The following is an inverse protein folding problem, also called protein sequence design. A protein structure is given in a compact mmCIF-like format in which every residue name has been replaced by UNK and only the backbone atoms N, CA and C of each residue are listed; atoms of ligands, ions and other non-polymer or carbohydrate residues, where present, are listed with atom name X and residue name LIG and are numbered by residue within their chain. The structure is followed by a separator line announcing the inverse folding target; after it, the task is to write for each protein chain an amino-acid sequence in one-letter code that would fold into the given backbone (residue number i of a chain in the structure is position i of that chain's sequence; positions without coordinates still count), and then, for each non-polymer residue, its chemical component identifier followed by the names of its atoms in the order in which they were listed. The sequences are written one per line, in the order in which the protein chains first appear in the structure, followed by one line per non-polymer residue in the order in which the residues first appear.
data_IF_556265957840
#
_entry.id   IF_556265957840
#
_cell.length_a   1.000
_cell.length_b   1.000
_cell.length_c   1.000
_cell.angle_alpha   90.00
_cell.angle_beta   90.00
_cell.angle_gamma   90.00
#
_symmetry.space_group_name_H-M   'P 1'
#
loop_
_entity.id
_entity.type
_entity.pdbx_description
1 polymer ?
#
# COMPACT_ATOMS: atom_id res chain seq x y z
N UNK A 1 -14.07 3.43 5.10
CA UNK A 1 -12.97 3.72 5.03
C UNK A 1 -12.05 3.24 6.61
N UNK A 2 -10.89 2.17 6.31
CA UNK A 2 -10.79 2.17 7.81
C UNK A 2 -9.22 2.41 7.98
N UNK A 3 -9.10 3.13 8.86
CA UNK A 3 -7.70 4.21 9.40
C UNK A 3 -6.77 3.44 10.31
N UNK A 4 -5.91 3.47 10.08
CA UNK A 4 -4.86 2.65 11.68
C UNK A 4 -3.29 3.26 11.39
N UNK A 5 -2.41 3.85 12.24
CA UNK A 5 -1.38 4.53 12.54
C UNK A 5 -0.59 3.39 12.93
N UNK A 6 0.43 3.18 12.41
CA UNK A 6 1.44 2.41 12.87
C UNK A 6 3.15 2.68 13.23
N UNK A 7 3.44 2.12 14.23
CA UNK A 7 4.39 2.57 15.18
C UNK A 7 5.48 4.25 14.95
N UNK A 8 5.67 4.54 16.29
CA UNK A 8 6.18 6.23 15.95
C UNK A 8 7.37 5.80 16.49
N UNK A 9 8.36 4.75 15.93
CA UNK A 9 9.62 4.62 16.26
C UNK A 9 10.94 6.03 15.90
N UNK A 10 11.35 6.45 16.26
CA UNK A 10 12.13 7.66 16.33
C UNK A 10 13.40 7.20 15.97
N UNK A 11 13.06 6.69 14.38
CA UNK A 11 14.79 6.48 13.06
C UNK A 11 14.11 7.21 12.66
N UNK A 12 15.72 8.16 11.67
CA UNK A 12 15.92 9.13 10.67
C UNK A 12 15.45 7.91 9.29
N UNK A 13 14.47 8.17 8.93
CA UNK A 13 14.16 6.73 7.32
C UNK A 13 14.70 8.07 6.54
N UNK A 14 15.20 7.70 5.31
CA UNK A 14 15.94 8.45 4.15
C UNK A 14 14.73 8.54 3.29
N UNK A 15 13.93 8.04 2.66
CA UNK A 15 12.63 8.06 2.40
C UNK A 15 11.64 6.82 2.87
N UNK A 16 10.31 6.90 2.21
CA UNK A 16 9.29 6.25 2.07
C UNK A 16 8.83 5.67 0.56
N UNK A 17 7.74 4.43 0.64
CA UNK A 17 7.52 3.89 -0.07
C UNK A 17 6.12 3.82 -0.38
N UNK A 18 5.33 4.20 -1.31
CA UNK A 18 3.34 3.99 -0.73
C UNK A 18 3.25 3.03 -1.92
N UNK A 19 2.79 2.12 -2.17
CA UNK A 19 2.47 1.01 -2.90
C UNK A 19 1.22 0.22 -2.37
N UNK A 20 0.88 -0.46 -3.27
CA UNK A 20 -0.70 -1.02 -2.97
C UNK A 20 -1.01 -2.69 -3.24
N UNK A 21 -1.54 -3.60 -3.17
CA UNK A 21 -1.41 -4.95 -2.73
C UNK A 21 -3.10 -5.06 -2.60
N UNK A 22 -3.81 -6.17 -4.20
CA UNK A 22 -5.20 -6.58 -3.36
C UNK A 22 -5.07 -7.79 -2.85
N UNK A 23 -5.80 -7.59 -1.88
CA UNK A 23 -6.68 -8.17 -0.77
C UNK A 23 -7.43 -9.08 -1.34
N UNK A 24 -7.81 -10.69 -1.66
CA UNK A 24 -9.15 -11.14 -2.72
C UNK A 24 -9.44 -12.09 -1.69
N UNK A 25 -10.63 -11.65 -1.62
CA UNK A 25 -11.43 -12.20 -1.19
C UNK A 25 -11.80 -13.35 -1.90
N UNK A 26 -12.40 -13.34 -2.91
CA UNK A 26 -12.70 -14.56 -4.09
C UNK A 26 -12.01 -13.95 -5.65
N UNK A 27 -11.83 -15.09 -6.33
CA UNK A 27 -11.99 -14.84 -7.89
C UNK A 27 -13.66 -14.25 -8.06
N UNK A 28 -13.37 -13.45 -9.28
CA UNK A 28 -13.95 -12.57 -9.96
C UNK A 28 -15.34 -13.61 -10.39
N UNK A 29 -14.52 -15.03 -10.93
CA UNK A 29 -16.06 -15.67 -11.30
C UNK A 29 -16.81 -16.10 -10.14
N UNK A 30 -16.47 -15.57 -8.79
CA UNK A 30 -17.30 -16.70 -7.40
C UNK A 30 -17.85 -15.50 -6.72
N UNK A 31 -17.18 -14.01 -7.35
CA UNK A 31 -18.23 -12.73 -6.79
C UNK A 31 -19.65 -12.46 -6.62
N UNK A 32 -20.58 -13.15 -7.51
CA UNK A 32 -21.97 -12.86 -7.78
C UNK A 32 -22.33 -14.12 -6.69
N UNK A 33 -21.72 -15.39 -5.78
CA UNK A 33 -22.03 -15.58 -4.91
C UNK A 33 -21.78 -15.40 -3.71
N UNK A 34 -20.76 -14.58 -3.03
CA UNK A 34 -20.23 -14.03 -2.07
C UNK A 34 -21.67 -13.05 -1.51
N UNK A 35 -21.55 -13.68 -0.10
CA UNK A 35 -22.59 -12.82 0.26
C UNK A 35 -21.94 -11.98 1.31
N UNK A 36 -20.56 -12.54 1.79
CA UNK A 36 -19.69 -11.56 2.47
C UNK A 36 -19.27 -10.05 2.19
N UNK A 37 -19.27 -8.96 3.11
CA UNK A 37 -18.50 -8.08 2.92
C UNK A 37 -18.80 -7.23 1.52
N UNK A 38 -20.52 -7.31 0.93
CA UNK A 38 -21.43 -6.71 0.22
C UNK A 38 -21.31 -5.18 0.19
N UNK A 39 -21.62 -4.65 1.51
CA UNK A 39 -21.47 -3.74 1.63
C UNK A 39 -19.84 -2.70 1.72
N UNK A 40 -19.22 -3.46 1.92
CA UNK A 40 -17.54 -2.52 1.95
C UNK A 40 -16.53 -3.30 0.72
N UNK A 41 -16.24 -4.29 0.43
CA UNK A 41 -16.18 -4.79 -0.70
C UNK A 41 -16.35 -5.04 -2.12
N UNK A 42 -15.84 -4.75 -3.24
CA UNK A 42 -16.34 -4.56 -4.57
C UNK A 42 -14.94 -5.50 -5.42
N UNK A 43 -15.00 -5.71 -6.92
CA UNK A 43 -14.84 -5.73 -7.62
C UNK A 43 -13.78 -4.81 -8.05
N UNK A 44 -12.05 -4.81 -8.15
CA UNK A 44 -11.69 -4.50 -8.78
C UNK A 44 -10.81 -5.26 -9.70
N UNK A 45 -9.64 -4.18 -10.31
CA UNK A 45 -8.88 -4.94 -11.57
C UNK A 45 -7.43 -4.73 -11.01
N UNK A 46 -6.69 -6.31 -10.66
CA UNK A 46 -5.46 -6.24 -10.35
C UNK A 46 -4.09 -5.97 -11.92
N UNK A 47 -3.87 -5.31 -12.40
CA UNK A 47 -2.70 -5.06 -13.42
C UNK A 47 -1.69 -5.62 -13.83
N UNK A 48 -1.30 -6.08 -12.47
CA UNK A 48 0.00 -6.80 -12.44
C UNK A 48 0.09 -8.29 -12.99
N UNK A 49 -1.85 -9.00 -12.06
CA UNK A 49 -2.30 -10.29 -12.44
C UNK A 49 -2.78 -9.96 -13.59
N UNK A 50 -2.97 -9.23 -14.22
CA UNK A 50 -4.04 -8.97 -15.58
C UNK A 50 -5.50 -9.21 -15.04
N UNK A 51 -6.13 -9.57 -13.72
CA UNK A 51 -6.86 -10.61 -13.09
C UNK A 51 -8.02 -9.48 -12.56
N UNK A 52 -9.50 -9.49 -12.63
CA UNK A 52 -10.09 -9.35 -11.79
C UNK A 52 -10.07 -9.96 -10.80
N UNK A 53 -10.94 -8.98 -9.29
CA UNK A 53 -11.08 -10.05 -8.52
C UNK A 53 -11.72 -8.97 -7.39
N UNK A 54 -12.73 -9.81 -6.42
CA UNK A 54 -13.72 -9.36 -5.50
C UNK A 54 -12.91 -9.37 -4.15
N UNK A 55 -12.73 -7.96 -3.40
CA UNK A 55 -12.22 -8.05 -2.43
C UNK A 55 -11.74 -6.29 -2.09
N UNK A 56 -10.97 -6.12 -1.49
CA UNK A 56 -10.05 -5.36 -0.74
C UNK A 56 -8.78 -4.84 -1.45
N UNK A 57 -8.45 -3.81 -1.47
CA UNK A 57 -6.72 -3.03 -1.87
C UNK A 57 -6.31 -2.53 -0.47
N UNK A 58 -4.84 -3.04 0.01
CA UNK A 58 -4.37 -2.15 1.28
C UNK A 58 -3.09 -1.52 0.36
N UNK A 59 -3.59 0.14 1.08
CA UNK A 59 -2.29 0.84 0.72
C UNK A 59 -1.93 1.06 1.77
N UNK A 60 -0.39 0.91 1.87
CA UNK A 60 0.52 1.20 2.96
C UNK A 60 1.94 2.01 2.22
N UNK A 61 2.36 2.71 3.42
CA UNK A 61 3.59 3.36 3.21
C UNK A 61 4.40 2.67 4.40
N UNK A 62 5.56 2.51 3.53
CA UNK A 62 6.68 1.60 4.23
C UNK A 62 8.35 2.14 3.67
N UNK A 63 8.80 2.42 4.64
CA UNK A 63 10.43 3.14 5.02
C UNK A 63 11.28 1.96 4.19
N UNK A 64 13.15 2.26 3.71
CA UNK A 64 13.18 1.87 3.44
C UNK A 64 14.30 0.78 4.25
N UNK A 65 13.70 0.68 5.25
CA UNK A 65 13.94 -0.43 6.32
C UNK A 65 12.97 -1.55 5.97
N UNK A 66 11.90 -1.21 5.21
CA UNK A 66 10.58 -2.54 5.64
C UNK A 66 9.94 -2.28 6.66
N UNK A 67 9.85 -1.39 7.08
CA UNK A 67 8.71 -0.69 8.84
C UNK A 67 7.68 0.28 7.89
N UNK A 68 6.51 -0.69 8.09
CA UNK A 68 5.08 0.37 7.79
C UNK A 68 5.11 1.00 8.87
N UNK A 69 4.32 2.23 8.05
CA UNK A 69 4.18 4.10 8.81
C UNK A 69 2.71 3.92 8.97
N UNK A 70 2.04 3.73 8.06
CA UNK A 70 0.91 3.54 8.12
C UNK A 70 0.10 3.14 6.64
N UNK A 71 -1.37 2.82 6.77
CA UNK A 71 -1.78 1.99 5.75
C UNK A 71 -3.27 2.19 5.87
N UNK A 72 -4.16 1.95 4.33
CA UNK A 72 -5.71 2.27 4.53
C UNK A 72 -5.92 1.14 3.81
N UNK A 73 -7.12 0.53 4.19
CA UNK A 73 -7.79 -0.37 2.95
C UNK A 73 -9.37 0.51 2.21
N UNK A 74 -9.24 0.00 1.23
CA UNK A 74 -10.28 0.47 0.44
C UNK A 74 -11.02 -0.72 -0.30
N UNK A 75 -12.05 -0.57 -0.66
CA UNK A 75 -13.04 -1.54 -1.42
C UNK A 75 -12.20 -1.21 -3.07
N UNK A 76 -11.78 -3.11 -3.88
CA UNK A 76 -10.89 -2.92 -4.92
C UNK A 76 -10.80 -2.42 -5.99
N UNK A 77 -11.92 -1.69 -6.30
CA UNK A 77 -12.13 -0.45 -7.29
C UNK A 77 -11.42 1.11 -7.37
N UNK A 78 -11.04 1.10 -5.90
CA UNK A 78 -10.77 2.41 -5.75
C UNK A 78 -9.24 3.00 -6.77
N UNK A 79 -9.37 3.65 -6.56
CA UNK A 79 -7.89 4.42 -7.49
C UNK A 79 -6.72 5.02 -6.78
N UNK A 80 -5.50 4.48 -6.75
CA UNK A 80 -4.85 4.33 -5.75
C UNK A 80 -4.26 6.08 -5.37
N UNK A 81 -4.21 6.95 -6.66
CA UNK A 81 -3.88 8.37 -6.06
C UNK A 81 -5.16 9.06 -4.91
N UNK A 82 -6.19 8.52 -4.59
CA UNK A 82 -7.29 9.10 -4.18
C UNK A 82 -7.38 8.94 -2.76
N UNK A 83 -6.82 7.31 -2.33
CA UNK A 83 -5.79 7.15 -1.35
C UNK A 83 -4.40 7.54 -0.50
N UNK A 84 -3.99 7.91 -1.69
CA UNK A 84 -2.82 8.33 -1.83
C UNK A 84 -2.03 9.32 -0.65
N UNK A 85 -2.95 10.36 -0.66
CA UNK A 85 -3.03 11.69 0.48
C UNK A 85 -3.35 10.77 1.71
N UNK A 86 -4.07 10.35 1.87
CA UNK A 86 -4.46 9.51 3.65
C UNK A 86 -3.79 8.69 3.97
N UNK A 87 -3.05 7.98 3.01
CA UNK A 87 -1.51 6.92 3.72
C UNK A 87 -0.81 7.80 4.05
N UNK A 88 -0.32 9.02 3.29
CA UNK A 88 0.83 9.93 3.61
C UNK A 88 0.98 10.61 4.46
N UNK A 89 -0.45 10.94 4.93
CA UNK A 89 -1.06 11.67 6.02
C UNK A 89 -0.44 11.76 7.08
N UNK A 90 -1.06 10.12 7.59
CA UNK A 90 -1.05 9.24 8.59
C UNK A 90 0.38 9.49 9.11
N UNK A 91 1.24 9.34 9.02
CA UNK A 91 2.72 9.61 8.96
C UNK A 91 3.40 10.56 8.15
N UNK A 92 3.56 11.58 7.88
CA UNK A 92 4.65 12.07 6.96
C UNK A 92 5.69 11.94 6.82
N UNK A 93 6.29 11.73 5.32
CA UNK A 93 7.58 11.30 5.45
C UNK A 93 8.43 12.48 4.18
N UNK A 94 9.67 12.94 4.88
CA UNK A 94 10.05 14.11 3.72
C UNK A 94 10.22 13.67 2.26
N UNK A 95 10.71 12.53 1.94
CA UNK A 95 10.74 12.02 0.84
C UNK A 95 9.79 10.16 0.37
N UNK A 96 8.94 10.58 -0.27
CA UNK A 96 8.07 9.32 -0.56
C UNK A 96 8.07 9.04 -1.86
N UNK A 97 8.41 7.76 -2.45
CA UNK A 97 8.01 7.27 -3.90
C UNK A 97 6.80 6.41 -3.74
N UNK A 98 6.51 6.66 -5.18
CA UNK A 98 5.14 6.00 -5.44
C UNK A 98 5.34 4.90 -6.78
N UNK A 99 4.17 4.23 -6.91
CA UNK A 99 4.50 3.87 -8.51
C UNK A 99 3.35 5.01 -9.67
N UNK A 100 3.42 4.26 -10.71
CA UNK A 100 2.69 5.30 -12.11
C UNK A 100 1.17 5.42 -11.74
N UNK A 101 0.93 4.21 -10.77
CA UNK A 101 -0.52 4.86 -10.61
C UNK A 101 -1.26 5.75 -9.62
N UNK A 102 0.00 6.42 -9.18
CA UNK A 102 -0.11 7.76 -8.40
C UNK A 102 0.13 8.70 -8.94
N UNK A 103 0.62 8.94 -10.04
CA UNK A 103 1.06 10.09 -10.85
C UNK A 103 -0.29 11.09 -10.89
N UNK A 104 0.04 12.58 -10.19
CA UNK A 104 -1.11 13.52 -10.27
C UNK A 104 -0.34 14.73 -9.89
N UNK A 105 -0.40 15.88 -10.70
CA UNK A 105 0.10 16.93 -10.15
C UNK A 105 -0.40 17.75 -9.01
N UNK A 106 -1.46 17.83 -9.23
CA UNK A 106 -2.19 18.34 -7.96
C UNK A 106 -1.80 17.89 -6.63
N UNK A 107 -1.91 16.24 -6.55
CA UNK A 107 -1.45 15.35 -5.23
C UNK A 107 0.06 15.60 -5.11
N UNK A 108 1.01 16.00 -5.89
CA UNK A 108 2.17 16.35 -5.33
C UNK A 108 2.29 17.80 -4.93
N UNK A 109 1.54 18.65 -5.98
CA UNK A 109 1.53 19.97 -5.28
C UNK A 109 1.17 20.23 -3.85
N UNK A 110 0.33 19.57 -3.72
CA UNK A 110 -0.55 19.49 -2.10
C UNK A 110 0.30 18.77 -1.46
N UNK A 111 0.42 17.37 -1.58
CA UNK A 111 1.18 17.03 -0.63
C UNK A 111 2.67 17.74 0.08
N UNK A 112 3.51 18.52 -1.44
CA UNK A 112 4.49 19.48 -0.37
C UNK A 112 4.32 20.87 -0.08
N UNK A 113 3.10 21.17 -0.27
CA UNK A 113 2.78 22.42 0.70
C UNK A 113 1.98 22.17 1.59
N UNK A 114 1.26 21.20 2.22
CA UNK A 114 0.57 21.26 3.00
C UNK A 114 1.38 20.17 4.07
N UNK A 115 2.04 19.37 3.12
CA UNK A 115 2.36 18.17 4.78
C UNK A 115 4.36 18.16 4.48
N UNK A 116 4.94 19.42 3.48
CA UNK A 116 6.27 19.20 3.00
C UNK A 116 6.72 17.64 2.60
N UNK A 117 5.71 17.09 2.02
CA UNK A 117 6.35 15.27 1.45
C UNK A 117 6.48 16.19 -0.03
N UNK A 118 8.12 15.54 -0.50
CA UNK A 118 8.32 15.63 -1.67
C UNK A 118 8.00 14.40 -2.72
N UNK A 119 6.58 14.11 -3.24
CA UNK A 119 6.58 12.47 -3.64
C UNK A 119 6.72 12.46 -4.59
N UNK A 120 7.73 11.63 -5.38
CA UNK A 120 8.36 11.26 -6.64
C UNK A 120 7.76 10.04 -6.97
N UNK A 121 7.23 10.12 -8.39
CA UNK A 121 6.53 9.34 -9.12
C UNK A 121 7.21 9.27 -10.60
N UNK A 122 7.15 7.59 -11.34
CA UNK A 122 8.10 7.49 -12.69
C UNK A 122 6.80 8.57 -13.23
N UNK A 123 7.39 9.22 -14.25
CA UNK A 123 6.70 10.25 -15.21
C UNK A 123 5.67 9.09 -16.12
N UNK A 124 5.01 9.25 -17.05
CA UNK A 124 4.25 8.85 -17.90
C UNK A 124 4.74 8.58 -19.09
N UNK A 125 4.80 7.88 -20.25
CA UNK A 125 5.35 7.82 -21.56
C UNK A 125 4.68 9.27 -22.63
N UNK A 126 3.53 9.98 -22.22
CA UNK A 126 3.06 11.09 -22.84
C UNK A 126 3.17 12.36 -21.46
N UNK A 127 3.87 12.07 -20.84
CA UNK A 127 4.66 13.47 -20.40
C UNK A 127 5.85 14.16 -21.20
N UNK A 128 5.58 15.52 -21.34
CA UNK A 128 6.96 16.10 -22.04
C UNK A 128 8.18 16.36 -21.73
N UNK A 129 8.10 15.82 -20.00
CA UNK A 129 9.59 15.15 -19.12
C UNK A 129 9.60 14.07 -18.91
N UNK A 130 10.26 13.09 -19.65
CA UNK A 130 11.07 12.00 -19.64
C UNK A 130 11.80 11.74 -18.83
N UNK A 131 11.85 11.52 -17.40
CA UNK A 131 13.12 10.77 -16.54
C UNK A 131 13.82 9.87 -17.39
N UNK A 132 15.02 10.29 -16.94
CA UNK A 132 16.35 9.46 -17.47
C UNK A 132 16.18 8.71 -17.30
N UNK A 133 16.34 7.42 -17.92
CA UNK A 133 16.78 6.15 -17.99
C UNK A 133 17.20 5.56 -15.90
N UNK A 134 18.33 6.40 -16.40
CA UNK A 134 18.91 6.15 -15.07
C UNK A 134 18.13 6.31 -13.51
N UNK A 135 17.60 7.68 -13.53
CA UNK A 135 16.21 8.03 -12.57
C UNK A 135 15.51 6.73 -12.45
N UNK A 136 14.68 6.31 -13.38
CA UNK A 136 13.57 5.05 -13.62
C UNK A 136 14.18 4.15 -13.36
N UNK A 137 15.17 3.66 -13.79
CA UNK A 137 16.28 2.51 -12.65
C UNK A 137 16.63 2.59 -11.02
N UNK A 138 16.33 3.30 -11.17
CA UNK A 138 16.78 4.10 -9.43
C UNK A 138 15.44 3.77 -8.82
N UNK A 139 14.71 4.53 -9.41
CA UNK A 139 12.88 4.15 -8.38
C UNK A 139 12.83 2.62 -8.54
N UNK A 140 13.31 2.20 -9.45
CA UNK A 140 12.63 0.99 -9.20
C UNK A 140 13.57 -0.14 -8.21
N UNK A 141 14.50 0.00 -8.15
CA UNK A 141 15.07 -0.76 -7.13
C UNK A 141 15.06 0.24 -5.79
N UNK A 142 14.79 1.47 -5.60
CA UNK A 142 14.07 1.59 -4.63
C UNK A 142 13.16 1.02 -3.73
N UNK A 143 11.63 0.99 -5.10
CA UNK A 143 10.24 0.64 -4.58
C UNK A 143 10.46 -1.02 -4.40
N UNK A 144 11.51 -1.48 -4.86
CA UNK A 144 11.50 -3.17 -4.64
C UNK A 144 11.37 -3.56 -3.57
N UNK A 145 11.57 -2.81 -1.89
CA UNK A 145 11.31 -2.96 -0.76
C UNK A 145 9.69 -3.26 -0.22
N UNK A 146 8.47 -2.46 -1.09
CA UNK A 146 7.71 -2.57 -1.35
C UNK A 146 6.81 -4.18 -1.62
N UNK A 147 7.80 -4.51 -2.97
CA UNK A 147 7.61 -5.95 -3.34
C UNK A 147 7.90 -6.93 -2.59
N UNK A 148 8.74 -7.18 -1.68
CA UNK A 148 9.51 -7.78 -0.96
C UNK A 148 8.88 -7.85 0.43
N UNK A 149 8.13 -6.28 0.49
CA UNK A 149 7.11 -6.88 1.57
C UNK A 149 5.71 -7.07 1.51
N UNK A 150 5.75 -6.94 0.53
CA UNK A 150 4.31 -7.57 0.28
C UNK A 150 4.56 -8.95 -0.01
N UNK A 151 5.48 -9.61 -0.62
CA UNK A 151 5.87 -10.84 -0.41
C UNK A 151 5.44 -12.20 0.95
N UNK A 152 6.72 -11.21 1.41
CA UNK A 152 6.07 -11.57 2.95
C UNK A 152 5.29 -11.46 3.92
N UNK A 153 4.58 -10.41 3.18
CA UNK A 153 2.93 -10.73 3.92
C UNK A 153 1.99 -11.46 3.56
N UNK A 154 2.16 -11.61 2.12
CA UNK A 154 1.38 -12.80 1.49
C UNK A 154 1.80 -14.41 1.76
N UNK A 155 2.92 -14.21 1.89
CA UNK A 155 3.55 -15.83 1.80
C UNK A 155 3.88 -16.38 3.51
N UNK A 156 4.12 -15.44 4.35
CA UNK A 156 5.03 -15.73 5.78
C UNK A 156 3.51 -15.48 6.52
N UNK A 157 2.97 -14.46 6.34
CA UNK A 157 1.47 -14.38 7.41
C UNK A 157 0.47 -14.26 6.69
N UNK A 158 -0.13 -14.96 5.43
CA UNK A 158 -1.07 -15.24 4.89
C UNK A 158 -2.14 -14.22 4.99
N UNK A 159 -1.66 -13.13 4.86
CA UNK A 159 -2.51 -12.03 4.50
C UNK A 159 -3.74 -12.06 3.58
N UNK A 160 -3.70 -12.40 2.09
CA UNK A 160 -4.60 -12.95 1.15
C UNK A 160 -5.35 -14.30 1.68
N UNK A 161 -5.15 -14.74 2.68
CA UNK A 161 -5.86 -16.19 3.33
C UNK A 161 -6.61 -15.54 4.68
N UNK A 162 -6.61 -14.35 4.89
CA UNK A 162 -7.77 -14.32 6.08
C UNK A 162 -9.10 -14.69 6.02
N UNK A 163 -9.86 -15.25 6.93
CA UNK A 163 -11.10 -16.04 6.74
C UNK A 163 -12.09 -14.91 7.61
N UNK A 164 -11.86 -14.15 7.11
CA UNK A 164 -13.21 -13.27 8.52
C UNK A 164 -14.31 -13.46 8.20
N UNK A 165 -15.37 -13.14 9.09
CA UNK A 165 -17.00 -12.90 8.33
C UNK A 165 -17.59 -11.84 9.00
N UNK A 166 -16.58 -10.70 9.66
CA UNK A 166 -17.23 -9.22 10.19
C UNK A 166 -15.93 -8.92 9.23
N UNK A 167 -16.37 -7.42 9.59
CA UNK A 167 -15.47 -6.21 9.33
C UNK A 167 -14.86 -5.74 10.34
N UNK A 168 -15.11 -6.16 11.83
CA UNK A 168 -14.10 -5.72 13.02
C UNK A 168 -13.12 -6.71 13.09
N UNK A 169 -13.49 -8.61 12.67
CA UNK A 169 -12.77 -9.46 12.67
C UNK A 169 -11.48 -9.90 11.49
N UNK A 170 -12.13 -8.51 10.56
CA UNK A 170 -11.28 -8.63 9.26
C UNK A 170 -10.17 -7.81 9.67
N UNK A 171 -10.65 -6.37 10.22
CA UNK A 171 -9.44 -5.08 11.18
C UNK A 171 -8.45 -6.22 11.57
N UNK A 172 -9.12 -6.59 12.90
CA UNK A 172 -8.72 -7.22 13.99
C UNK A 172 -7.37 -8.07 13.10
N UNK A 173 -7.64 -9.14 12.36
CA UNK A 173 -6.92 -10.05 11.76
C UNK A 173 -5.68 -9.27 10.77
N UNK A 174 -6.15 -8.20 10.37
CA UNK A 174 -4.97 -7.62 9.41
C UNK A 174 -4.22 -6.67 10.31
N UNK A 175 -4.72 -6.04 10.77
CA UNK A 175 -3.93 -5.63 12.63
C UNK A 175 -2.87 -5.86 13.31
N UNK A 176 -3.35 -7.53 13.56
CA UNK A 176 -2.46 -8.00 14.25
C UNK A 176 -1.39 -8.91 13.41
N UNK A 177 -2.14 -8.83 11.65
CA UNK A 177 -0.37 -9.28 10.95
C UNK A 177 0.42 -8.47 10.70
N UNK A 178 0.02 -6.69 10.61
CA UNK A 178 0.70 -6.29 10.54
C UNK A 178 1.76 -5.55 11.29
N UNK A 179 0.89 -5.88 13.06
CA UNK A 179 2.02 -6.05 14.47
C UNK A 179 2.61 -6.47 14.11
N UNK A 180 2.74 -8.08 14.10
CA UNK A 180 2.94 -8.97 14.09
C UNK A 180 4.72 -8.90 13.11
N UNK A 181 4.31 -8.71 11.78
CA UNK A 181 5.12 -8.22 10.97
C UNK A 181 6.55 -7.16 11.64
N UNK A 182 5.56 -5.60 11.87
CA UNK A 182 6.62 -4.93 12.58
C UNK A 182 7.22 -5.14 13.59
N UNK A 183 7.47 -6.22 14.73
CA UNK A 183 8.21 -7.34 15.37
C UNK A 183 9.08 -7.64 14.93
N UNK A 184 9.00 -8.42 13.75
CA UNK A 184 9.81 -9.07 13.31
C UNK A 184 10.92 -7.98 12.74
N UNK A 185 10.30 -7.01 11.63
CA UNK A 185 11.29 -6.34 11.31
C UNK A 185 12.00 -5.57 12.04
N UNK A 186 11.60 -4.62 13.49
CA UNK A 186 12.44 -4.56 14.13
C UNK A 186 12.93 -5.64 15.08
N UNK A 187 13.30 -6.89 15.09
CA UNK A 187 13.85 -7.77 15.49
C UNK A 187 13.51 -7.38 17.16
N UNK A 188 12.70 -7.28 17.49
CA UNK A 188 12.25 -7.38 18.73
C UNK A 188 11.99 -8.84 18.91
N UNK A 189 11.77 -9.51 18.28
CA UNK A 189 11.57 -11.73 18.45
C UNK A 189 12.43 -11.94 18.00
N UNK A 190 14.20 -12.28 19.21
CA UNK A 190 14.93 -12.50 18.68
C UNK A 190 14.69 -13.88 18.45
N UNK A 191 15.88 -14.95 17.73
CA UNK A 191 15.79 -16.01 16.95
C UNK A 191 16.04 -16.98 17.74
#
# INVERSE_FOLDING_TARGET
MIRYQLAKGGQHHAYAVVDSLPIELCHYARASRVKRFRDVADIGYCASKKMFFYGFKLHIQITERSLPMGYVVTAASYHDRIVAEEVMTQLPHPYTLGDKGYVSQPLQEKLYREYGIAFWTPSRKNQCTVSPKKWAQWMRRKRKIAETTFSVLTDLFRLTAIRANSVDGFETALDGILLAYTLVVLELVEQ
#
